data_IF_998293604142
#
_entry.id   IF_998293604142
#
_cell.length_a   1.000
_cell.length_b   1.000
_cell.length_c   1.000
_cell.angle_alpha   90.00
_cell.angle_beta   90.00
_cell.angle_gamma   90.00
#
_symmetry.space_group_name_H-M   'P 1'
#
loop_
_entity.id
_entity.type
_entity.pdbx_description
1 polymer ?
#
# COMPACT_ATOMS: atom_id res chain seq x y z
N UNK A 1 21.17 6.65 -4.53
CA UNK A 1 20.02 5.89 -3.88
C UNK A 1 18.92 6.58 -3.74
N UNK A 2 17.50 6.01 -4.18
CA UNK A 2 16.37 6.49 -4.37
C UNK A 2 15.81 6.56 -3.06
N UNK A 3 15.24 7.46 -2.37
CA UNK A 3 14.34 7.19 -1.00
C UNK A 3 13.04 6.34 -1.06
N UNK A 4 12.87 5.25 0.00
CA UNK A 4 11.99 4.40 -0.11
C UNK A 4 11.24 4.40 1.12
N UNK A 5 9.52 4.51 0.80
CA UNK A 5 8.71 4.71 1.81
C UNK A 5 8.01 3.25 2.20
N UNK A 6 8.32 2.05 3.23
CA UNK A 6 7.47 1.29 3.36
C UNK A 6 6.80 1.51 4.55
N UNK A 7 5.83 0.92 3.80
CA UNK A 7 4.07 0.87 4.90
C UNK A 7 3.57 -0.17 5.74
N UNK A 8 3.59 -0.61 6.18
CA UNK A 8 3.37 -1.95 7.32
C UNK A 8 1.87 -1.24 8.03
N UNK A 9 0.59 -2.17 7.32
CA UNK A 9 -0.46 -1.67 7.80
C UNK A 9 -0.81 -2.74 8.71
N UNK A 10 0.27 -3.65 9.05
CA UNK A 10 0.31 -4.76 10.33
C UNK A 10 -1.00 -5.30 10.44
N UNK A 11 -1.84 -5.05 11.56
CA UNK A 11 -3.66 -6.17 11.75
C UNK A 11 -4.11 -4.82 11.94
N UNK A 12 -3.94 -3.20 11.55
CA UNK A 12 -4.96 -2.54 12.16
C UNK A 12 -6.09 -2.52 10.81
N UNK A 13 -7.13 -2.31 11.73
CA UNK A 13 -8.46 -2.62 11.02
C UNK A 13 -8.67 -1.64 9.80
N UNK A 14 -7.92 -0.04 9.91
CA UNK A 14 -7.96 0.98 8.86
C UNK A 14 -6.95 0.11 7.53
N UNK A 15 -6.48 -0.81 7.83
CA UNK A 15 -5.16 -1.34 7.17
C UNK A 15 -5.18 -2.71 6.56
N UNK A 16 -6.87 -2.89 6.64
CA UNK A 16 -7.30 -4.39 6.32
C UNK A 16 -8.15 -4.57 5.06
N UNK A 17 -8.60 -5.38 4.04
CA UNK A 17 -9.21 -5.95 3.34
C UNK A 17 -9.65 -5.01 2.27
N UNK A 18 -10.61 -4.25 2.30
CA UNK A 18 -11.35 -2.56 1.67
C UNK A 18 -10.17 -1.51 1.68
N UNK A 19 -10.01 -1.45 2.95
CA UNK A 19 -9.31 -0.08 3.77
C UNK A 19 -8.06 0.01 3.00
N UNK A 20 -7.23 -1.60 3.39
CA UNK A 20 -5.93 -1.86 2.56
C UNK A 20 -5.82 -1.04 1.41
N UNK A 21 -6.94 -1.77 0.44
CA UNK A 21 -6.76 -1.36 -1.22
C UNK A 21 -7.17 -0.11 -1.57
N UNK A 22 -7.66 0.40 -0.61
CA UNK A 22 -7.74 2.18 -0.91
C UNK A 22 -6.40 3.10 -0.62
N UNK A 23 -5.79 2.49 0.32
CA UNK A 23 -4.63 3.23 1.12
C UNK A 23 -3.30 2.94 -0.08
N UNK A 24 -3.39 1.46 -1.02
CA UNK A 24 -2.38 1.00 -1.72
C UNK A 24 -2.81 1.96 -2.86
N UNK A 25 -3.82 2.47 -2.92
CA UNK A 25 -4.33 3.21 -4.43
C UNK A 25 -4.43 4.40 -4.41
N UNK A 26 -4.35 5.29 -3.17
CA UNK A 26 -4.28 6.25 -2.66
C UNK A 26 -2.53 6.83 -3.07
N UNK A 27 -1.86 5.48 -2.23
CA UNK A 27 -0.17 5.87 -2.24
C UNK A 27 0.11 5.44 -4.05
N UNK A 28 -0.38 4.69 -4.64
CA UNK A 28 -0.13 4.53 -5.92
C UNK A 28 -0.11 6.26 -7.12
N UNK A 29 -1.18 6.83 -7.25
CA UNK A 29 -1.33 8.17 -7.05
C UNK A 29 -0.59 9.42 -7.16
N UNK A 30 0.04 9.68 -5.24
CA UNK A 30 1.00 9.59 -4.79
C UNK A 30 2.40 9.64 -5.21
N UNK A 31 2.38 7.87 -6.01
CA UNK A 31 4.01 7.98 -6.55
C UNK A 31 4.00 8.31 -7.99
N UNK A 32 2.83 8.31 -8.47
CA UNK A 32 2.48 8.74 -10.25
C UNK A 32 2.73 10.00 -10.17
N UNK A 33 2.30 11.14 -9.34
CA UNK A 33 2.70 12.34 -9.09
C UNK A 33 3.95 13.12 -8.55
N UNK A 34 4.49 12.31 -7.68
CA UNK A 34 6.08 12.63 -7.09
C UNK A 34 7.20 11.91 -7.16
N UNK A 35 6.95 10.99 -8.06
CA UNK A 35 7.96 10.08 -8.81
C UNK A 35 8.84 9.02 -6.82
N UNK A 36 7.70 9.45 -6.27
CA UNK A 36 8.70 8.59 -4.74
C UNK A 36 7.92 7.40 -4.69
N UNK A 37 8.60 6.45 -3.98
CA UNK A 37 8.67 5.11 -4.12
C UNK A 37 8.18 4.53 -2.96
N UNK A 38 7.04 3.58 -3.17
CA UNK A 38 6.09 3.33 -2.07
C UNK A 38 6.21 1.54 -1.90
N UNK A 39 6.28 0.79 -1.03
CA UNK A 39 6.16 -0.60 -0.89
C UNK A 39 4.93 -0.93 0.22
N UNK A 40 3.79 -1.56 -0.02
CA UNK A 40 2.93 -1.48 1.43
C UNK A 40 3.15 -3.07 1.49
N UNK A 41 3.30 -3.41 2.88
CA UNK A 41 3.45 -4.82 4.08
C UNK A 41 1.54 -5.25 4.34
N UNK A 42 1.26 -5.69 3.76
CA UNK A 42 -0.52 -5.46 4.27
C UNK A 42 -0.26 -7.06 4.43
N UNK A 43 -1.98 -7.30 5.48
CA UNK A 43 -1.92 -8.47 5.94
C UNK A 43 -1.94 -9.68 4.77
N UNK A 44 -1.40 -11.39 5.53
CA UNK A 44 -0.96 -12.23 4.34
C UNK A 44 -2.60 -12.46 3.13
N UNK A 45 -3.61 -12.22 3.72
CA UNK A 45 -4.89 -12.42 3.12
C UNK A 45 -5.59 -11.31 2.34
N UNK A 46 -4.48 -10.27 2.63
CA UNK A 46 -4.76 -8.87 1.45
C UNK A 46 -3.82 -9.30 0.46
N UNK A 47 -3.11 -9.98 0.52
CA UNK A 47 -1.87 -9.79 -0.47
C UNK A 47 -2.29 -9.64 -2.29
N UNK A 48 -3.68 -10.74 -2.69
CA UNK A 48 -3.76 -11.57 -3.58
C UNK A 48 -4.70 -10.11 -4.12
N UNK A 49 -5.28 -9.59 -3.17
CA UNK A 49 -6.70 -8.44 -3.88
C UNK A 49 -5.88 -7.50 -3.72
N UNK A 50 -4.83 -6.82 -3.30
CA UNK A 50 -3.79 -5.75 -3.52
C UNK A 50 -3.06 -5.83 -4.66
N UNK A 51 -2.28 -7.27 -4.80
CA UNK A 51 -1.85 -7.37 -5.92
C UNK A 51 -2.24 -7.56 -7.54
N UNK A 52 -3.80 -7.32 -7.75
CA UNK A 52 -4.34 -7.74 -8.56
C UNK A 52 -4.90 -6.41 -9.21
N UNK A 53 -4.88 -5.42 -8.43
CA UNK A 53 -5.27 -3.93 -8.56
C UNK A 53 -4.91 -3.35 -9.95
#
# INVERSE_FOLDING_TARGET
>A
MKPLIVINLKTYETGTSKKALNLAKLAEEVSISTGSKFIFCVQPTDIRAISSQ
#
